data_IF_982868231620
#
_entry.id   IF_982868231620
#
_cell.length_a   1.000
_cell.length_b   1.000
_cell.length_c   1.000
_cell.angle_alpha   90.00
_cell.angle_beta   90.00
_cell.angle_gamma   90.00
#
_symmetry.space_group_name_H-M   'P 1'
#
loop_
_entity.id
_entity.type
_entity.pdbx_description
1 polymer ?
#
# COMPACT_ATOMS: atom_id res chain seq x y z
N UNK A 1 -28.17 -42.06 18.44
CA UNK A 1 -26.64 -41.86 17.67
C UNK A 1 -27.01 -39.98 17.22
N UNK A 2 -26.06 -39.66 18.38
CA UNK A 2 -26.34 -37.88 17.82
C UNK A 2 -24.66 -37.66 17.13
N UNK A 3 -25.37 -37.00 16.33
CA UNK A 3 -24.34 -36.41 15.39
C UNK A 3 -24.65 -35.31 15.21
N UNK A 4 -24.28 -34.59 16.23
CA UNK A 4 -24.32 -32.87 16.41
C UNK A 4 -22.82 -31.82 15.43
N UNK A 5 -22.91 -31.64 14.51
CA UNK A 5 -21.60 -31.28 14.03
C UNK A 5 -21.87 -30.02 14.03
N UNK A 6 -20.70 -29.75 14.83
CA UNK A 6 -19.76 -28.68 14.86
C UNK A 6 -20.35 -27.27 14.08
N UNK A 7 -20.77 -26.22 15.18
CA UNK A 7 -20.75 -25.01 14.59
C UNK A 7 -19.52 -24.31 15.36
N UNK A 8 -18.51 -24.23 14.23
CA UNK A 8 -17.29 -22.84 14.50
C UNK A 8 -17.80 -22.22 13.76
N UNK A 9 -18.19 -21.05 15.20
CA UNK A 9 -18.15 -19.68 14.82
C UNK A 9 -16.76 -19.20 15.06
N UNK A 10 -16.64 -18.96 13.60
CA UNK A 10 -15.25 -17.95 12.96
C UNK A 10 -15.73 -16.35 13.63
N UNK A 11 -14.72 -15.96 14.68
CA UNK A 11 -15.04 -14.90 15.37
C UNK A 11 -14.57 -13.51 14.29
N UNK A 12 -14.51 -13.61 12.81
CA UNK A 12 -13.71 -12.76 12.36
C UNK A 12 -14.35 -11.47 11.87
N UNK A 13 -16.12 -11.62 11.61
CA UNK A 13 -16.95 -10.63 11.07
C UNK A 13 -16.57 -8.93 12.05
N UNK A 14 -16.65 -9.08 12.96
CA UNK A 14 -16.97 -8.20 13.86
C UNK A 14 -15.55 -6.95 14.09
N UNK A 15 -14.62 -7.38 13.60
CA UNK A 15 -13.06 -6.55 13.43
C UNK A 15 -13.53 -6.03 11.98
N UNK A 16 -13.75 -6.59 11.06
CA UNK A 16 -13.51 -6.50 9.89
C UNK A 16 -14.41 -5.44 9.73
N UNK A 17 -15.90 -5.70 10.44
CA UNK A 17 -16.85 -4.57 10.52
C UNK A 17 -16.52 -2.76 10.82
N UNK A 18 -15.97 -3.38 12.00
CA UNK A 18 -15.27 -2.14 12.50
C UNK A 18 -13.89 -1.21 12.25
N UNK A 19 -13.52 -2.06 11.70
CA UNK A 19 -11.92 -1.35 10.85
C UNK A 19 -12.99 -0.21 9.47
N UNK A 20 -13.44 -1.46 8.75
CA UNK A 20 -14.26 -0.49 7.54
C UNK A 20 -14.86 1.28 8.09
N UNK A 21 -15.91 0.89 9.32
CA UNK A 21 -16.42 1.98 9.69
C UNK A 21 -15.61 3.20 10.24
N UNK A 22 -14.45 2.77 10.66
CA UNK A 22 -13.55 3.93 10.97
C UNK A 22 -12.42 4.30 9.72
N UNK A 23 -12.20 3.77 8.99
CA UNK A 23 -11.80 4.21 7.59
C UNK A 23 -13.07 5.25 6.92
N UNK A 24 -14.33 4.73 6.75
CA UNK A 24 -15.41 5.78 6.23
C UNK A 24 -15.39 7.11 7.19
N UNK A 25 -15.16 7.07 8.62
CA UNK A 25 -15.73 7.64 9.03
C UNK A 25 -13.88 9.14 9.37
N UNK A 26 -13.07 8.26 8.95
CA UNK A 26 -12.01 9.17 8.54
C UNK A 26 -11.96 9.79 7.23
N UNK A 27 -12.28 9.33 6.20
CA UNK A 27 -12.79 9.83 4.50
C UNK A 27 -13.44 10.77 4.60
N UNK A 28 -14.88 10.58 5.71
CA UNK A 28 -15.98 11.42 5.91
C UNK A 28 -15.30 13.41 6.43
N UNK A 29 -14.50 12.77 7.40
CA UNK A 29 -13.55 14.01 8.38
C UNK A 29 -12.83 14.61 6.78
N UNK A 30 -12.18 14.07 6.06
CA UNK A 30 -11.30 14.60 5.32
C UNK A 30 -11.91 15.73 3.72
N UNK A 31 -12.98 15.59 3.92
CA UNK A 31 -13.74 16.70 2.99
C UNK A 31 -13.68 17.72 3.53
N UNK A 32 -13.42 18.99 2.31
CA UNK A 32 -13.42 18.65 0.89
C UNK A 32 -12.60 17.63 -0.36
N UNK A 33 -11.45 17.72 0.70
CA UNK A 33 -10.07 16.80 -0.25
C UNK A 33 -10.71 15.36 -0.17
N UNK A 34 -9.92 14.35 -1.13
CA UNK A 34 -9.92 13.11 -1.65
C UNK A 34 -9.18 11.99 -0.69
N UNK A 35 -9.77 11.18 0.40
CA UNK A 35 -8.84 10.15 0.79
C UNK A 35 -9.04 8.75 0.76
N UNK A 36 -7.79 8.11 -0.14
CA UNK A 36 -7.64 6.66 -0.43
C UNK A 36 -6.91 5.88 0.38
N UNK A 37 -7.97 4.89 0.91
CA UNK A 37 -7.11 4.06 2.16
C UNK A 37 -7.40 3.09 1.59
N UNK A 38 -6.56 1.46 1.16
CA UNK A 38 -6.03 0.59 0.92
C UNK A 38 -5.47 -0.56 2.44
N UNK A 39 -5.99 -1.72 2.87
CA UNK A 39 -5.49 -2.29 4.15
C UNK A 39 -5.89 -3.66 3.33
N UNK A 40 -4.89 -4.46 3.59
CA UNK A 40 -4.87 -5.58 2.97
C UNK A 40 -4.03 -6.43 4.29
N UNK A 41 -5.08 -7.64 4.70
CA UNK A 41 -4.07 -8.41 6.00
C UNK A 41 -3.60 -9.83 4.91
N UNK A 42 -1.85 -9.22 4.91
CA UNK A 42 -0.72 -10.50 4.19
C UNK A 42 -1.52 -12.19 4.60
N UNK A 43 -1.61 -12.39 5.57
CA UNK A 43 -2.19 -13.62 5.96
C UNK A 43 -3.34 -14.29 5.25
N UNK A 44 -4.63 -13.53 5.67
CA UNK A 44 -5.60 -14.00 5.50
C UNK A 44 -6.63 -13.75 3.83
N UNK A 45 -5.76 -12.92 3.45
CA UNK A 45 -5.90 -11.62 2.01
C UNK A 45 -7.00 -10.61 1.99
N UNK A 46 -7.62 -10.61 3.57
CA UNK A 46 -8.94 -9.76 3.87
C UNK A 46 -8.61 -8.43 3.43
N UNK A 47 -9.23 -7.94 2.24
CA UNK A 47 -8.97 -6.34 2.03
C UNK A 47 -10.25 -5.63 3.07
N UNK A 48 -9.92 -4.48 3.07
CA UNK A 48 -10.96 -3.00 3.56
C UNK A 48 -10.32 -2.01 2.82
N UNK A 49 -11.38 -1.28 1.95
CA UNK A 49 -10.91 -0.25 1.28
C UNK A 49 -11.80 1.12 1.21
N UNK A 50 -11.15 2.29 1.06
CA UNK A 50 -12.04 3.50 1.11
C UNK A 50 -11.75 4.34 -0.30
N UNK A 51 -12.09 4.94 -0.95
CA UNK A 51 -11.88 5.63 -2.06
C UNK A 51 -11.10 4.77 -3.15
N UNK A 52 -10.93 3.28 -3.01
CA UNK A 52 -10.28 2.65 -4.24
C UNK A 52 -10.51 2.98 -5.50
N UNK A 53 -9.94 2.68 -6.86
CA UNK A 53 -9.99 2.26 -7.80
C UNK A 53 -9.94 4.29 -8.92
N UNK A 54 -9.56 5.09 -7.52
CA UNK A 54 -9.39 6.19 -8.51
C UNK A 54 -7.51 6.33 -8.13
N UNK A 55 -6.89 7.22 -8.77
CA UNK A 55 -5.65 7.97 -9.02
C UNK A 55 -5.70 8.92 -7.81
N UNK A 56 -4.45 8.57 -7.50
CA UNK A 56 -3.70 9.62 -6.16
C UNK A 56 -2.53 9.88 -6.29
N UNK A 57 -2.07 11.45 -6.00
CA UNK A 57 -0.45 11.78 -6.34
C UNK A 57 0.26 10.97 -5.12
N UNK A 58 1.16 10.23 -6.32
CA UNK A 58 2.08 9.24 -5.47
C UNK A 58 3.01 10.33 -4.66
N UNK A 59 3.75 11.54 -4.71
CA UNK A 59 4.72 11.84 -4.51
C UNK A 59 6.23 11.25 -4.37
N UNK A 60 6.55 11.22 -3.20
CA UNK A 60 7.69 10.60 -3.20
C UNK A 60 7.71 9.10 -2.59
N UNK A 61 6.01 8.84 -2.72
CA UNK A 61 5.82 7.01 -2.87
C UNK A 61 6.47 6.39 -4.01
N UNK A 62 6.31 6.84 -5.01
CA UNK A 62 6.38 6.21 -6.47
C UNK A 62 8.21 5.91 -6.44
N UNK A 63 9.26 6.18 -5.18
CA UNK A 63 10.28 5.50 -4.81
C UNK A 63 10.36 4.35 -4.91
N UNK A 64 9.41 3.77 -4.70
CA UNK A 64 9.34 2.00 -4.17
C UNK A 64 9.20 1.45 -5.03
N UNK A 65 8.05 1.46 -6.25
CA UNK A 65 8.07 0.60 -7.15
C UNK A 65 9.65 1.46 -8.54
N UNK A 66 9.72 2.01 -8.41
CA UNK A 66 10.74 2.67 -8.79
C UNK A 66 12.16 1.85 -8.47
N UNK A 67 12.29 1.25 -7.09
CA UNK A 67 13.13 0.70 -6.38
C UNK A 67 13.08 -0.64 -7.08
N UNK A 68 12.10 -1.38 -6.90
CA UNK A 68 11.63 -2.34 -6.94
C UNK A 68 11.78 -2.64 -8.84
N UNK A 69 11.55 -1.67 -9.56
CA UNK A 69 12.18 -1.70 -10.98
C UNK A 69 13.54 -2.13 -11.34
N UNK A 70 14.70 -0.86 -10.30
CA UNK A 70 15.83 -1.15 -10.51
C UNK A 70 15.84 -2.41 -10.56
N UNK A 71 16.10 -3.57 -8.96
CA UNK A 71 15.73 -4.34 -8.37
C UNK A 71 16.05 -5.35 -9.53
N UNK A 72 14.83 -5.70 -10.30
CA UNK A 72 14.12 -6.85 -11.43
C UNK A 72 15.64 -6.24 -12.31
N UNK A 73 16.25 -4.99 -12.79
CA UNK A 73 17.06 -5.11 -13.77
C UNK A 73 18.32 -5.86 -13.40
N UNK A 74 18.74 -5.68 -12.13
CA UNK A 74 19.55 -6.33 -11.26
C UNK A 74 19.62 -7.73 -11.21
N UNK A 75 18.55 -8.05 -10.52
CA UNK A 75 18.36 -10.00 -11.31
C UNK A 75 18.31 -10.59 -12.37
N UNK A 76 18.16 -9.41 -13.33
CA UNK A 76 18.39 -9.99 -14.98
C UNK A 76 20.12 -9.65 -15.52
N UNK A 77 21.08 -9.13 -14.45
CA UNK A 77 22.00 -8.61 -14.92
C UNK A 77 22.56 -7.39 -15.62
N UNK A 78 21.30 -7.30 -15.87
CA UNK A 78 21.65 -5.99 -16.44
C UNK A 78 21.85 -4.54 -16.11
N UNK A 79 22.44 -4.74 -14.25
CA UNK A 79 22.72 -3.71 -13.71
C UNK A 79 23.46 -4.61 -12.50
N UNK A 80 24.38 -4.12 -11.71
CA UNK A 80 25.11 -4.27 -10.56
C UNK A 80 24.89 -3.06 -9.36
N UNK A 81 24.55 -3.52 -8.24
CA UNK A 81 24.72 -2.83 -6.98
C UNK A 81 25.71 -2.20 -6.84
N UNK A 82 26.90 -2.35 -7.31
CA UNK A 82 28.02 -2.50 -6.53
C UNK A 82 28.40 -0.84 -7.71
N UNK A 83 28.26 -0.86 -8.74
CA UNK A 83 28.22 0.11 -9.45
C UNK A 83 28.15 1.40 -9.00
N UNK A 84 29.58 1.97 -9.11
CA UNK A 84 29.74 3.50 -8.56
C UNK A 84 29.01 3.97 -9.61
N UNK A 85 27.95 5.74 -9.06
CA UNK A 85 27.68 6.33 -9.80
C UNK A 85 28.19 7.73 -9.77
N UNK A 86 28.92 8.23 -10.40
CA UNK A 86 29.17 9.32 -10.24
C UNK A 86 28.25 10.85 -10.28
N UNK A 87 28.48 11.80 -9.22
CA UNK A 87 27.04 12.46 -9.02
C UNK A 87 27.67 14.25 -8.45
N UNK A 88 27.06 14.68 -9.87
CA UNK A 88 28.34 16.12 -9.70
C UNK A 88 27.13 17.52 -9.43
N UNK A 89 27.81 18.62 -9.32
CA UNK A 89 26.91 19.58 -8.73
C UNK A 89 25.78 20.19 -9.61
N UNK A 90 25.71 19.85 -11.03
CA UNK A 90 25.04 20.18 -11.77
C UNK A 90 23.47 18.63 -12.20
N UNK A 91 24.05 17.72 -10.83
CA UNK A 91 23.03 16.55 -10.77
C UNK A 91 22.13 17.25 -9.74
N UNK A 92 22.75 17.88 -8.71
CA UNK A 92 21.67 18.67 -7.07
C UNK A 92 20.82 19.39 -7.79
N UNK A 93 19.61 19.16 -7.36
CA UNK A 93 17.82 20.12 -7.29
C UNK A 93 18.05 20.09 -5.82
N UNK A 94 17.50 21.99 -5.74
CA UNK A 94 17.39 22.33 -4.25
C UNK A 94 16.10 21.67 -3.44
N UNK A 95 15.32 20.37 -3.79
CA UNK A 95 14.32 19.66 -2.41
C UNK A 95 13.21 20.52 -2.79
N UNK A 96 12.79 21.60 -4.01
CA UNK A 96 11.69 22.03 -4.36
C UNK A 96 11.14 20.86 -5.00
N UNK A 97 10.55 20.07 -4.88
CA UNK A 97 9.13 19.38 -5.42
C UNK A 97 7.98 20.23 -5.68
N UNK A 98 7.85 20.20 -7.04
CA UNK A 98 6.61 21.00 -7.42
C UNK A 98 5.42 19.89 -7.37
#
# INVERSE_FOLDING_TARGET
MIATALLMLCAAPAFADALQAKLDALAQRAQPAHLGVTVIDLHSGQTWRVGAGRAYPMMSVFKAPLGAALLARVDRGELSLDRSVTITRADLRQGVSC
#
